data_IF_222382003480
#
_entry.id   IF_222382003480
#
_cell.length_a   1.000
_cell.length_b   1.000
_cell.length_c   1.000
_cell.angle_alpha   90.00
_cell.angle_beta   90.00
_cell.angle_gamma   90.00
#
_symmetry.space_group_name_H-M   'P 1'
#
loop_
_entity.id
_entity.type
_entity.pdbx_description
1 polymer ?
#
# COMPACT_ATOMS: atom_id res chain seq x y z
N UNK A 1 -35.24 44.96 2.82
CA UNK A 1 -34.97 44.04 1.82
C UNK A 1 -33.84 43.49 1.71
N UNK A 2 -33.31 42.91 2.85
CA UNK A 2 -31.94 43.07 3.47
C UNK A 2 -31.59 41.85 2.55
N UNK A 3 -30.11 41.53 1.93
CA UNK A 3 -29.68 40.70 1.58
C UNK A 3 -29.09 39.37 2.50
N UNK A 4 -29.85 38.57 2.77
CA UNK A 4 -29.44 37.26 3.49
C UNK A 4 -28.51 36.01 2.89
N UNK A 5 -27.01 37.12 2.28
CA UNK A 5 -26.09 36.10 1.42
C UNK A 5 -25.73 35.49 2.73
N UNK A 6 -26.06 34.16 2.60
CA UNK A 6 -24.75 32.89 2.76
C UNK A 6 -23.60 33.46 3.52
N UNK A 7 -23.89 33.40 4.89
CA UNK A 7 -22.99 34.24 6.30
C UNK A 7 -22.22 32.90 6.57
N UNK A 8 -22.47 31.53 5.69
CA UNK A 8 -21.86 29.74 6.29
C UNK A 8 -20.25 29.66 6.10
N UNK A 9 -19.66 30.82 4.76
CA UNK A 9 -18.56 30.12 4.24
C UNK A 9 -17.48 31.31 4.05
N UNK A 10 -16.11 31.48 5.58
CA UNK A 10 -15.65 32.65 5.84
C UNK A 10 -14.64 31.81 4.35
N UNK A 11 -14.38 32.93 3.60
CA UNK A 11 -13.20 33.19 2.54
C UNK A 11 -11.12 33.25 3.08
N UNK A 12 -11.50 33.09 4.50
CA UNK A 12 -9.82 32.34 4.98
C UNK A 12 -9.79 31.11 4.83
N UNK A 13 -10.25 30.27 3.93
CA UNK A 13 -10.36 28.46 3.85
C UNK A 13 -9.20 28.35 3.74
N UNK A 14 -8.33 28.86 3.12
CA UNK A 14 -6.55 28.42 2.68
C UNK A 14 -5.85 28.73 4.24
N UNK A 15 -6.00 29.75 5.11
CA UNK A 15 -5.19 30.26 6.03
C UNK A 15 -5.38 29.32 6.86
N UNK A 16 -6.77 29.16 6.86
CA UNK A 16 -7.56 27.73 8.17
C UNK A 16 -6.89 26.82 7.92
N UNK A 17 -6.46 26.02 6.35
CA UNK A 17 -5.85 24.68 6.46
C UNK A 17 -3.99 24.58 7.00
N UNK A 18 -3.53 25.83 6.44
CA UNK A 18 -2.25 25.94 6.93
C UNK A 18 -1.93 26.08 7.71
N UNK A 19 -2.80 26.71 9.03
CA UNK A 19 -3.35 26.80 10.35
C UNK A 19 -3.25 25.63 11.00
N UNK A 20 -4.35 24.40 10.31
CA UNK A 20 -4.47 23.13 10.89
C UNK A 20 -3.33 22.23 10.66
N UNK A 21 -2.48 22.58 9.75
CA UNK A 21 -1.44 21.52 9.64
C UNK A 21 0.06 22.26 10.16
N UNK A 22 -0.04 23.58 10.81
CA UNK A 22 1.11 24.11 11.15
C UNK A 22 2.00 24.25 10.51
N UNK A 23 1.48 24.74 9.28
CA UNK A 23 2.16 25.57 8.06
C UNK A 23 2.60 26.92 7.95
N UNK A 24 1.83 27.46 8.49
CA UNK A 24 1.65 28.69 8.81
C UNK A 24 2.94 29.37 9.96
N UNK A 25 3.24 30.52 8.90
CA UNK A 25 4.28 31.32 10.30
C UNK A 25 3.77 31.74 11.71
N UNK A 26 4.58 32.51 12.69
CA UNK A 26 4.42 33.06 13.62
C UNK A 26 3.42 33.83 13.86
N UNK A 27 3.19 34.70 12.38
CA UNK A 27 2.82 36.24 12.10
C UNK A 27 1.30 35.88 11.81
N UNK A 28 1.31 34.84 10.73
CA UNK A 28 -0.17 34.44 10.28
C UNK A 28 -0.64 33.77 11.15
N UNK A 29 -0.09 32.95 11.90
CA UNK A 29 -0.72 31.79 13.38
C UNK A 29 -1.49 32.68 14.32
N UNK A 30 -1.16 34.23 15.14
CA UNK A 30 -1.30 35.17 15.50
C UNK A 30 -2.60 35.57 14.77
N UNK A 31 -2.75 36.30 13.68
CA UNK A 31 -3.45 36.53 13.01
C UNK A 31 -4.81 35.81 12.55
N UNK A 32 -4.62 34.53 12.24
CA UNK A 32 -5.58 33.56 12.39
C UNK A 32 -6.58 33.32 13.91
N UNK A 33 -5.57 33.68 14.97
CA UNK A 33 -6.17 33.12 15.92
C UNK A 33 -6.98 34.46 16.18
N UNK A 34 -6.52 35.47 16.22
CA UNK A 34 -7.77 36.92 16.35
C UNK A 34 -9.24 36.91 15.72
N UNK A 35 -8.55 35.91 14.40
CA UNK A 35 -9.77 36.04 13.73
C UNK A 35 -10.64 34.91 14.11
N UNK A 36 -10.17 33.61 14.73
CA UNK A 36 -10.88 32.58 15.03
C UNK A 36 -11.74 33.26 15.80
N UNK A 37 -11.54 34.14 16.92
CA UNK A 37 -11.77 34.92 18.10
C UNK A 37 -13.32 35.83 17.50
N UNK A 38 -13.33 36.20 16.26
CA UNK A 38 -14.23 37.42 15.48
C UNK A 38 -15.16 36.42 14.71
N UNK A 39 -14.63 35.29 14.28
CA UNK A 39 -15.34 34.41 13.24
C UNK A 39 -15.85 32.93 13.91
N UNK A 40 -17.50 32.96 14.01
CA UNK A 40 -17.91 32.35 14.64
C UNK A 40 -17.84 30.85 13.70
N UNK A 41 -17.99 30.98 12.55
CA UNK A 41 -17.93 30.22 11.61
C UNK A 41 -16.76 29.07 11.19
N UNK A 42 -15.54 29.76 11.30
CA UNK A 42 -14.18 29.48 11.50
C UNK A 42 -14.06 28.74 12.88
N UNK A 43 -13.99 29.69 13.97
CA UNK A 43 -14.03 28.64 15.42
C UNK A 43 -15.05 27.05 15.30
N UNK A 44 -16.21 27.38 14.70
CA UNK A 44 -16.96 25.57 14.76
C UNK A 44 -16.16 24.80 13.19
N UNK A 45 -15.83 25.15 12.54
CA UNK A 45 -15.49 24.16 11.76
C UNK A 45 -13.73 23.97 11.75
N UNK A 46 -12.93 24.92 12.78
CA UNK A 46 -11.74 23.88 13.02
C UNK A 46 -12.04 23.11 14.60
N UNK A 47 -13.54 23.49 15.79
CA UNK A 47 -14.05 22.35 16.25
C UNK A 47 -14.17 21.05 15.62
N UNK A 48 -14.80 21.09 14.17
CA UNK A 48 -15.66 19.86 13.02
C UNK A 48 -14.20 19.36 13.18
N UNK A 49 -13.10 19.85 12.42
CA UNK A 49 -11.65 18.63 12.47
C UNK A 49 -11.04 18.69 13.79
N UNK A 50 -11.19 18.83 15.19
CA UNK A 50 -10.51 18.79 16.59
C UNK A 50 -11.08 17.37 16.65
N UNK A 51 -13.12 17.20 16.53
CA UNK A 51 -13.52 16.23 16.89
C UNK A 51 -13.56 14.88 15.75
N UNK A 52 -12.73 15.22 14.66
CA UNK A 52 -12.28 14.19 13.80
C UNK A 52 -10.74 13.60 14.08
N UNK A 53 -10.23 14.55 14.26
CA UNK A 53 -8.58 14.23 15.25
C UNK A 53 -9.14 13.36 16.41
N UNK A 54 -9.38 13.52 17.00
CA UNK A 54 -10.18 13.20 18.29
C UNK A 54 -10.30 11.68 18.27
N UNK A 55 -11.47 11.26 16.92
CA UNK A 55 -12.54 9.99 17.05
C UNK A 55 -11.06 9.45 15.80
N UNK A 56 -10.23 9.85 15.01
CA UNK A 56 -8.75 9.23 14.74
C UNK A 56 -7.99 8.44 15.53
N UNK A 57 -7.85 9.60 16.83
CA UNK A 57 -6.80 9.14 18.29
C UNK A 57 -7.73 7.96 18.70
N UNK A 58 -8.90 7.53 18.94
CA UNK A 58 -9.21 7.41 19.92
C UNK A 58 -9.42 5.46 19.04
N UNK A 59 -9.61 5.90 17.68
CA UNK A 59 -9.49 4.54 16.82
C UNK A 59 -7.98 4.12 16.80
N UNK A 60 -7.03 4.83 17.13
CA UNK A 60 -5.83 4.98 16.72
C UNK A 60 -5.56 4.02 18.34
N UNK A 61 -5.78 4.31 18.88
CA UNK A 61 -5.34 3.58 20.46
C UNK A 61 -6.77 2.39 20.67
N UNK A 62 -7.39 2.64 20.20
CA UNK A 62 -7.82 0.87 20.43
C UNK A 62 -7.13 -0.16 18.97
N UNK A 63 -7.02 0.05 18.01
CA UNK A 63 -6.53 -0.84 16.89
C UNK A 63 -5.20 -0.99 17.56
N UNK A 64 -4.46 0.11 18.04
CA UNK A 64 -2.66 -0.07 18.57
C UNK A 64 -2.74 -0.30 19.43
N UNK A 65 -3.34 0.02 20.46
CA UNK A 65 -3.46 -0.20 22.33
C UNK A 65 -3.74 -1.92 22.13
N UNK A 66 -4.36 -2.35 21.85
CA UNK A 66 -4.28 -4.10 21.93
C UNK A 66 -2.73 -4.77 21.26
N UNK A 67 -1.92 -3.32 20.41
CA UNK A 67 -0.36 -4.18 19.93
C UNK A 67 0.47 -3.55 21.78
N UNK A 68 -0.16 -2.52 22.39
CA UNK A 68 0.87 -1.96 23.33
C UNK A 68 0.12 -2.93 24.68
N UNK A 69 -0.02 -3.64 25.05
CA UNK A 69 -0.77 -3.83 26.12
C UNK A 69 0.44 -3.34 27.42
N UNK A 70 -0.53 -2.69 28.45
CA UNK A 70 0.06 -2.35 29.16
C UNK A 70 -0.04 -3.01 30.39
N UNK A 71 0.77 -4.34 30.54
CA UNK A 71 0.68 -5.20 31.25
C UNK A 71 2.29 -5.83 31.12
N UNK A 72 3.72 -5.00 31.20
CA UNK A 72 4.88 -5.57 32.50
C UNK A 72 5.60 -4.87 32.81
N UNK A 73 4.64 -4.83 34.33
CA UNK A 73 5.68 -4.67 35.55
C UNK A 73 6.93 -5.14 35.57
N UNK A 74 7.92 -5.03 35.05
CA UNK A 74 9.32 -5.54 34.85
C UNK A 74 9.30 -6.79 35.58
N UNK A 75 10.11 -7.79 35.11
CA UNK A 75 11.65 -7.70 35.40
C UNK A 75 12.58 -8.04 34.57
N UNK A 76 13.71 -7.18 34.62
CA UNK A 76 15.05 -7.58 34.83
C UNK A 76 15.32 -7.94 33.17
N UNK A 77 15.02 -7.20 32.08
CA UNK A 77 15.30 -7.60 30.48
C UNK A 77 17.19 -7.31 30.32
N UNK A 78 17.57 -8.33 30.28
CA UNK A 78 18.50 -8.35 29.63
C UNK A 78 19.26 -7.11 28.95
N UNK A 79 20.16 -6.13 29.36
CA UNK A 79 20.66 -4.92 27.97
C UNK A 79 20.82 -5.46 26.73
N UNK A 80 19.53 -5.73 26.30
CA UNK A 80 18.98 -5.62 24.98
C UNK A 80 20.05 -4.17 24.38
N UNK A 81 20.89 -4.77 23.45
CA UNK A 81 21.78 -3.57 22.23
C UNK A 81 20.64 -2.90 21.35
N UNK A 82 19.38 -3.73 20.74
CA UNK A 82 18.45 -3.12 20.26
C UNK A 82 17.52 -2.00 21.10
N UNK A 83 17.76 -1.80 22.37
CA UNK A 83 17.02 -1.14 23.28
C UNK A 83 18.42 0.68 23.18
N UNK A 84 19.52 0.14 23.41
CA UNK A 84 20.63 1.21 22.90
C UNK A 84 20.28 1.95 22.23
N UNK A 85 20.09 1.04 20.85
CA UNK A 85 20.56 1.58 19.39
C UNK A 85 19.02 2.09 19.35
N UNK A 86 18.01 2.05 19.25
CA UNK A 86 16.40 2.70 19.77
C UNK A 86 16.68 4.09 20.40
N UNK A 87 17.41 4.29 21.66
CA UNK A 87 17.69 5.25 22.39
C UNK A 87 18.90 6.02 21.43
N UNK A 88 20.18 5.94 20.80
CA UNK A 88 20.62 6.59 20.02
C UNK A 88 19.84 6.94 18.43
N UNK A 89 19.04 6.12 17.83
CA UNK A 89 18.68 7.19 16.90
C UNK A 89 17.50 7.83 17.42
N UNK A 90 16.67 7.91 18.80
CA UNK A 90 15.92 8.88 19.06
C UNK A 90 16.18 10.41 19.50
N UNK A 91 17.34 10.10 20.43
CA UNK A 91 18.23 11.02 20.82
C UNK A 91 19.49 12.10 19.60
N UNK A 92 19.72 11.82 18.39
CA UNK A 92 20.51 12.73 17.83
C UNK A 92 19.51 12.98 16.28
N UNK A 93 19.27 13.83 16.01
CA UNK A 93 18.24 14.12 14.80
C UNK A 93 19.68 14.75 13.74
N UNK A 94 21.01 14.80 14.31
CA UNK A 94 22.00 14.99 13.47
C UNK A 94 22.59 14.73 12.64
N UNK A 95 22.44 12.88 12.78
CA UNK A 95 22.75 11.96 11.73
C UNK A 95 21.94 11.33 10.48
N UNK A 96 20.72 12.13 10.76
CA UNK A 96 19.48 12.13 9.61
C UNK A 96 20.27 13.58 8.67
N UNK A 97 21.19 14.65 9.04
CA UNK A 97 21.79 15.42 7.76
C UNK A 97 22.69 14.96 7.19
N UNK A 98 23.39 13.76 8.11
CA UNK A 98 24.77 13.22 7.24
C UNK A 98 24.11 11.96 6.22
N UNK A 99 22.89 11.39 6.60
CA UNK A 99 21.96 10.35 5.52
C UNK A 99 21.83 10.76 4.30
N UNK A 100 21.06 12.44 4.58
CA UNK A 100 20.82 12.54 3.24
C UNK A 100 21.83 13.14 2.24
N UNK A 101 23.43 13.98 2.57
CA UNK A 101 24.19 13.85 1.96
C UNK A 101 25.07 12.98 1.27
N UNK A 102 24.67 11.54 2.07
CA UNK A 102 24.91 10.26 1.77
C UNK A 102 24.70 9.71 0.77
N UNK A 103 22.95 9.53 1.12
CA UNK A 103 21.73 9.66 -0.60
C UNK A 103 21.71 10.24 -1.28
N UNK A 104 22.27 11.32 -1.35
CA UNK A 104 22.54 11.93 -2.74
C UNK A 104 23.33 12.14 -3.27
N UNK A 105 24.68 11.72 -2.54
CA UNK A 105 25.88 11.28 -3.39
C UNK A 105 25.93 10.23 -4.18
N UNK A 106 25.16 8.89 -3.51
CA UNK A 106 24.64 7.56 -3.52
C UNK A 106 24.10 7.84 -4.59
N UNK A 107 22.82 8.49 -4.82
CA UNK A 107 22.47 9.07 -6.38
C UNK A 107 22.58 8.93 -7.30
N UNK A 108 23.77 10.37 -7.06
CA UNK A 108 24.38 11.05 -8.35
C UNK A 108 25.16 9.37 -8.77
N UNK A 109 26.07 8.64 -7.57
CA UNK A 109 26.61 8.14 -8.57
C UNK A 109 25.95 7.09 -9.35
N UNK A 110 24.69 6.86 -8.70
CA UNK A 110 23.55 5.54 -9.96
C UNK A 110 23.42 6.14 -10.87
N UNK A 111 23.27 7.76 -10.73
CA UNK A 111 23.18 8.75 -12.34
C UNK A 111 24.00 8.77 -13.01
N UNK A 112 25.32 8.57 -13.10
CA UNK A 112 26.23 8.63 -13.83
C UNK A 112 26.44 6.90 -13.92
N UNK A 113 26.52 6.39 -13.31
CA UNK A 113 26.41 4.54 -13.50
C UNK A 113 25.88 4.42 -14.84
N UNK A 114 24.22 4.93 -14.31
CA UNK A 114 23.50 4.70 -15.67
C UNK A 114 23.82 5.21 -16.69
N UNK A 115 24.01 6.53 -16.98
CA UNK A 115 24.64 6.91 -17.67
C UNK A 115 25.82 6.72 -18.70
N UNK A 116 26.30 6.02 -18.03
CA UNK A 116 27.88 5.40 -18.35
C UNK A 116 28.01 4.03 -19.03
N UNK A 117 26.78 3.20 -18.70
CA UNK A 117 26.07 2.12 -19.00
C UNK A 117 24.83 2.53 -20.27
N UNK A 118 24.40 2.99 -20.30
CA UNK A 118 24.08 3.73 -21.41
C UNK A 118 24.74 4.37 -23.12
N UNK A 119 25.57 4.81 -22.22
CA UNK A 119 26.81 5.43 -23.16
C UNK A 119 27.74 4.58 -24.05
N UNK A 120 27.97 3.60 -23.09
CA UNK A 120 28.92 2.41 -24.00
C UNK A 120 27.95 2.58 -24.50
N UNK A 121 28.80 2.68 -26.65
CA UNK A 121 27.87 2.33 -27.23
C UNK A 121 28.42 1.02 -27.20
N UNK A 122 26.64 0.11 -27.25
CA UNK A 122 26.41 -1.49 -28.11
C UNK A 122 26.75 -1.83 -29.18
N UNK A 123 28.38 -1.48 -29.60
CA UNK A 123 28.56 -2.14 -31.09
C UNK A 123 27.70 -3.19 -31.27
N UNK A 124 26.54 -2.61 -31.96
CA UNK A 124 25.55 -3.77 -32.74
C UNK A 124 26.37 -4.77 -33.78
N UNK A 125 26.81 -5.58 -32.74
CA UNK A 125 27.83 -6.75 -33.11
C UNK A 125 27.41 -8.26 -32.25
N UNK A 126 26.43 -9.38 -32.44
CA UNK A 126 25.95 -10.69 -32.11
C UNK A 126 24.89 -10.30 -30.90
N UNK A 127 23.64 -9.70 -31.69
CA UNK A 127 23.26 -11.41 -30.98
C UNK A 127 23.49 -12.10 -32.03
N UNK A 128 23.54 -12.98 -31.33
CA UNK A 128 23.71 -14.72 -31.99
C UNK A 128 22.05 -14.82 -32.22
N UNK A 129 21.82 -14.69 -33.56
CA UNK A 129 20.50 -15.55 -34.41
C UNK A 129 21.35 -16.38 -34.91
N UNK A 130 21.83 -17.50 -33.89
CA UNK A 130 22.14 -19.06 -34.00
C UNK A 130 20.31 -19.27 -34.65
N UNK A 131 20.26 -19.34 -36.13
CA UNK A 131 19.02 -19.98 -36.86
C UNK A 131 17.92 -18.90 -37.76
N UNK A 132 19.03 -18.48 -38.32
CA UNK A 132 17.85 -18.21 -39.74
C UNK A 132 16.94 -19.31 -39.90
N UNK A 133 15.71 -20.01 -39.43
CA UNK A 133 14.70 -20.90 -40.06
C UNK A 133 14.67 -20.58 -41.05
N UNK A 134 15.17 -21.25 -42.05
CA UNK A 134 14.78 -21.52 -43.71
C UNK A 134 13.22 -21.90 -43.16
N UNK A 135 12.51 -21.30 -44.56
CA UNK A 135 11.27 -21.36 -44.37
C UNK A 135 10.61 -22.89 -44.60
N UNK A 136 11.53 -23.66 -45.67
CA UNK A 136 11.74 -25.12 -45.73
C UNK A 136 11.76 -25.84 -44.29
N UNK A 137 12.25 -25.30 -43.01
CA UNK A 137 12.04 -26.04 -42.41
C UNK A 137 11.24 -25.97 -41.05
N UNK A 138 10.57 -24.02 -41.09
CA UNK A 138 9.26 -24.28 -40.47
C UNK A 138 7.90 -24.63 -41.21
N UNK A 139 8.11 -24.88 -42.12
CA UNK A 139 7.00 -26.07 -43.36
C UNK A 139 7.13 -27.54 -42.71
N UNK A 140 8.97 -27.89 -42.79
CA UNK A 140 9.00 -29.15 -41.99
C UNK A 140 8.49 -29.43 -40.55
N UNK A 141 8.44 -28.75 -39.80
CA UNK A 141 7.70 -28.57 -38.33
C UNK A 141 6.04 -28.92 -38.46
N UNK A 142 6.05 -27.70 -39.41
CA UNK A 142 4.27 -27.86 -39.42
C UNK A 142 3.95 -29.18 -39.74
N UNK A 143 4.43 -29.31 -40.87
CA UNK A 143 4.12 -30.88 -41.39
C UNK A 143 4.40 -32.32 -40.49
N UNK A 144 4.99 -32.14 -39.68
CA UNK A 144 5.21 -33.02 -38.76
C UNK A 144 4.15 -32.80 -37.21
N UNK A 145 3.99 -31.47 -37.11
CA UNK A 145 3.07 -31.04 -36.16
C UNK A 145 1.68 -31.97 -36.27
N UNK A 146 1.84 -31.78 -37.36
CA UNK A 146 0.06 -32.49 -37.77
C UNK A 146 -0.01 -33.66 -38.42
N UNK A 147 1.24 -34.82 -38.91
CA UNK A 147 0.89 -36.09 -38.87
C UNK A 147 1.20 -36.31 -37.08
N UNK A 148 1.17 -36.08 -36.33
CA UNK A 148 1.31 -36.45 -35.19
C UNK A 148 0.11 -36.33 -34.64
N UNK A 149 -0.83 -35.18 -35.35
CA UNK A 149 -1.91 -35.00 -34.63
C UNK A 149 -3.02 -36.26 -35.28
N UNK A 150 -2.58 -36.53 -36.10
CA UNK A 150 -3.28 -37.78 -37.14
C UNK A 150 -3.73 -39.02 -36.62
N UNK A 151 -2.42 -39.43 -35.57
CA UNK A 151 -2.29 -40.70 -35.15
C UNK A 151 -3.58 -40.67 -33.89
N UNK A 152 -4.44 -41.50 -34.38
CA UNK A 152 -5.53 -41.84 -32.94
C UNK A 152 -5.47 -42.41 -32.16
N UNK A 153 -5.86 -41.06 -30.80
CA UNK A 153 -5.47 -40.97 -29.69
C UNK A 153 -6.34 -42.77 -29.19
N UNK A 154 -5.17 -43.24 -29.19
CA UNK A 154 -5.96 -45.15 -28.48
C UNK A 154 -5.55 -44.81 -27.51
N UNK A 155 -6.36 -44.48 -27.08
CA UNK A 155 -7.36 -44.43 -25.13
C UNK A 155 -6.18 -45.26 -24.54
N UNK A 156 -5.12 -45.10 -24.00
CA UNK A 156 -4.06 -45.80 -22.53
C UNK A 156 -4.72 -45.33 -21.79
N UNK A 157 -5.33 -46.39 -20.39
CA UNK A 157 -5.73 -45.87 -19.28
C UNK A 157 -4.98 -45.70 -18.56
N UNK A 158 -4.57 -44.06 -17.80
CA UNK A 158 -4.11 -43.72 -16.92
C UNK A 158 -4.16 -44.79 -15.52
N UNK A 159 -3.32 -45.92 -15.42
CA UNK A 159 -3.34 -46.23 -14.11
C UNK A 159 -2.83 -45.71 -13.21
N UNK A 160 -3.95 -45.10 -12.23
CA UNK A 160 -3.41 -44.01 -10.64
C UNK A 160 -3.16 -45.16 -10.20
N UNK A 161 -1.76 -45.14 -9.35
CA UNK A 161 -1.47 -46.14 -8.53
C UNK A 161 -0.22 -44.85 -7.42
N UNK A 162 -1.05 -45.22 -6.14
CA UNK A 162 0.11 -45.21 -4.76
C UNK A 162 0.34 -44.47 -4.47
N UNK A 163 -0.29 -43.80 -3.56
CA UNK A 163 0.19 -43.09 -2.08
C UNK A 163 1.88 -43.71 -1.58
N UNK A 164 2.88 -42.55 -1.49
CA UNK A 164 4.24 -42.39 -1.04
C UNK A 164 4.31 -41.41 -0.31
N UNK A 165 4.51 -41.56 1.42
CA UNK A 165 4.85 -40.50 2.17
C UNK A 165 6.52 -40.19 1.90
N UNK A 166 6.67 -38.72 1.75
CA UNK A 166 7.56 -37.85 2.23
C UNK A 166 8.17 -36.37 2.43
N UNK A 167 8.34 -36.01 3.60
CA UNK A 167 8.47 -34.82 3.68
C UNK A 167 9.68 -34.37 3.03
N UNK A 168 9.82 -32.97 2.34
CA UNK A 168 11.54 -31.90 2.33
C UNK A 168 10.55 -30.73 2.12
N UNK A 169 11.70 -29.76 1.99
CA UNK A 169 11.17 -28.11 2.08
C UNK A 169 11.70 -27.72 0.75
N UNK A 170 10.79 -26.58 0.80
CA UNK A 170 11.40 -25.19 -0.30
C UNK A 170 11.93 -25.42 -1.75
N UNK A 171 11.09 -25.39 -2.75
CA UNK A 171 11.39 -24.57 -3.84
C UNK A 171 10.45 -24.02 -4.40
N UNK A 172 10.35 -23.01 -4.27
CA UNK A 172 9.11 -21.63 -4.70
C UNK A 172 9.66 -21.46 -6.51
N UNK A 173 9.70 -22.22 -7.30
CA UNK A 173 9.66 -21.72 -8.71
C UNK A 173 7.90 -22.01 -9.41
N UNK A 174 7.37 -20.95 -10.30
CA UNK A 174 6.83 -21.03 -10.96
C UNK A 174 6.22 -21.55 -11.69
N UNK A 175 4.57 -22.34 -11.39
CA UNK A 175 4.29 -23.18 -12.46
C UNK A 175 2.49 -23.40 -11.96
N UNK A 176 1.93 -22.13 -11.31
CA UNK A 176 0.43 -21.92 -11.14
C UNK A 176 -0.11 -22.12 -11.98
N UNK A 177 -0.95 -23.41 -12.13
CA UNK A 177 -1.73 -24.45 -12.74
C UNK A 177 -2.95 -23.38 -12.09
N UNK A 178 -3.65 -23.33 -13.42
CA UNK A 178 -5.25 -22.43 -12.93
C UNK A 178 -6.11 -23.16 -11.77
N UNK A 179 -6.16 -22.75 -10.98
CA UNK A 179 -6.91 -22.95 -9.97
C UNK A 179 -8.45 -23.55 -10.37
N UNK A 180 -8.57 -24.89 -9.82
CA UNK A 180 -9.88 -25.59 -9.97
C UNK A 180 -10.57 -24.55 -9.51
N UNK A 181 -12.22 -24.37 -10.25
CA UNK A 181 -13.25 -23.89 -10.08
C UNK A 181 -13.86 -24.48 -8.75
N UNK A 182 -13.63 -25.09 -8.11
CA UNK A 182 -13.95 -25.94 -6.78
C UNK A 182 -13.08 -25.03 -5.52
N UNK A 183 -12.21 -24.93 -6.16
CA UNK A 183 -10.70 -23.90 -5.02
C UNK A 183 -11.37 -22.31 -5.02
N UNK A 184 -11.71 -22.01 -6.34
CA UNK A 184 -12.01 -20.44 -6.32
C UNK A 184 -13.20 -20.62 -5.70
N UNK A 185 -14.36 -21.32 -5.89
CA UNK A 185 -15.58 -21.28 -4.71
C UNK A 185 -15.31 -21.21 -3.49
N UNK A 186 -14.44 -22.06 -3.03
CA UNK A 186 -13.95 -21.98 -1.50
C UNK A 186 -13.25 -20.80 -1.13
N UNK A 187 -12.35 -20.31 -1.91
CA UNK A 187 -12.13 -19.32 -1.63
C UNK A 187 -12.82 -17.79 -1.92
N UNK A 188 -13.86 -17.93 -2.95
CA UNK A 188 -14.76 -16.49 -2.10
C UNK A 188 -15.77 -17.21 -1.04
N UNK A 189 -15.65 -18.20 -0.43
CA UNK A 189 -16.46 -18.56 0.82
C UNK A 189 -16.02 -17.99 1.23
N UNK A 190 -14.17 -18.47 1.70
CA UNK A 190 -13.37 -18.25 2.74
C UNK A 190 -13.47 -16.32 3.09
N UNK A 191 -13.63 -15.34 1.87
CA UNK A 191 -12.65 -14.17 2.06
C UNK A 191 -14.53 -13.79 2.24
N UNK A 192 -15.24 -14.45 2.22
CA UNK A 192 -16.78 -13.58 2.35
C UNK A 192 -17.25 -13.30 3.95
N UNK A 193 -16.35 -14.38 4.40
CA UNK A 193 -16.80 -14.72 6.18
C UNK A 193 -15.97 -13.31 7.23
N UNK A 194 -15.66 -12.09 6.36
CA UNK A 194 -15.44 -10.93 6.67
C UNK A 194 -16.12 -9.93 6.63
N UNK A 195 -16.86 -10.07 5.59
CA UNK A 195 -17.60 -8.55 4.69
C UNK A 195 -19.09 -8.24 5.31
N UNK A 196 -19.74 -9.25 6.34
CA UNK A 196 -21.26 -9.25 6.81
C UNK A 196 -21.78 -9.42 8.03
N UNK A 197 -21.54 -8.53 8.69
CA UNK A 197 -21.90 -8.31 10.18
C UNK A 197 -22.11 -7.05 10.82
N UNK A 198 -21.38 -6.43 10.34
CA UNK A 198 -21.33 -4.55 10.71
C UNK A 198 -21.94 -3.22 9.77
N UNK A 199 -22.52 -3.38 8.79
CA UNK A 199 -23.88 -3.05 7.47
C UNK A 199 -25.15 -3.24 8.49
N UNK A 200 -25.61 -4.16 9.14
CA UNK A 200 -26.87 -3.49 9.66
C UNK A 200 -27.03 -2.53 10.85
N UNK A 201 -25.70 -1.68 11.14
CA UNK A 201 -26.00 -0.81 12.13
C UNK A 201 -26.01 0.99 11.57
N UNK A 202 -25.80 0.87 10.26
CA UNK A 202 -25.50 1.96 9.65
C UNK A 202 -26.58 2.32 8.87
N UNK A 203 -27.94 1.77 8.51
CA UNK A 203 -29.18 2.18 8.28
C UNK A 203 -29.82 2.94 8.74
N UNK A 204 -29.58 2.75 10.03
CA UNK A 204 -30.58 3.61 11.35
C UNK A 204 -30.75 4.76 11.27
N UNK A 205 -29.24 5.89 10.61
CA UNK A 205 -28.84 7.17 11.04
C UNK A 205 -29.49 7.44 9.55
N UNK A 206 -29.96 7.38 8.21
CA UNK A 206 -30.69 7.75 6.82
C UNK A 206 -31.76 8.69 7.68
N UNK A 207 -32.68 8.07 7.97
CA UNK A 207 -34.19 8.06 7.77
C UNK A 207 -34.88 9.28 8.79
N UNK A 208 -34.01 9.90 9.70
CA UNK A 208 -34.64 11.00 10.74
C UNK A 208 -34.28 12.35 9.81
N UNK A 209 -33.56 12.68 9.06
CA UNK A 209 -33.29 13.80 8.30
C UNK A 209 -34.59 14.23 7.37
N UNK A 210 -35.20 13.53 7.34
CA UNK A 210 -36.61 14.04 5.71
C UNK A 210 -37.98 14.55 6.94
N UNK A 211 -37.87 14.51 8.08
CA UNK A 211 -39.28 14.59 8.90
C UNK A 211 -39.79 16.03 9.19
N UNK A 212 -39.02 17.09 9.62
CA UNK A 212 -39.08 18.13 9.66
C UNK A 212 -38.70 19.75 8.20
N UNK A 213 -39.89 19.19 7.44
CA UNK A 213 -40.62 20.73 6.74
C UNK A 213 -42.12 20.44 6.26
#
# INVERSE_FOLDING_TARGET
>A
MSDMKNTTQCDRANELVSFLYGEANEKETQEFQRHLHECAACESEVGSFRQVRESIGAWKEETLGVFVSPEVIRPLQKKSAAAALREFFNLSPLWMKGAVAFATLVFCSLVVLTIYRSSTPKTPGQVATTGKYTQAEVDNIVKNALDNQREPVASKPVKTSGRGNAKSPSQMVKGRRPLSKAEQEQLAADLRLYSTSEESNLNLLGDKINQEF
#
